data_IF_564801952994
#
_entry.id   IF_564801952994
#
_cell.length_a   1.000
_cell.length_b   1.000
_cell.length_c   1.000
_cell.angle_alpha   90.00
_cell.angle_beta   90.00
_cell.angle_gamma   90.00
#
_symmetry.space_group_name_H-M   'P 1'
#
loop_
_entity.id
_entity.type
_entity.pdbx_description
1 polymer ?
#
# COMPACT_ATOMS: atom_id res chain seq x y z
N UNK A 1 13.19 -4.51 -21.05
CA UNK A 1 12.50 -4.09 -19.56
C UNK A 1 12.91 -5.06 -18.89
N UNK A 2 13.13 -5.05 -17.46
CA UNK A 2 13.96 -6.13 -16.58
C UNK A 2 12.41 -7.11 -15.92
N UNK A 3 12.05 -8.19 -16.35
CA UNK A 3 11.56 -8.83 -15.42
C UNK A 3 11.51 -8.36 -14.20
N UNK A 4 9.94 -9.12 -12.70
CA UNK A 4 9.88 -8.79 -11.60
C UNK A 4 10.66 -10.53 -11.34
N UNK A 5 11.72 -10.28 -10.32
CA UNK A 5 12.63 -11.32 -9.92
C UNK A 5 11.20 -11.82 -9.05
N UNK A 6 11.05 -13.65 -9.20
CA UNK A 6 10.24 -14.42 -8.39
C UNK A 6 9.82 -14.37 -6.72
N UNK A 7 11.26 -14.08 -6.34
CA UNK A 7 11.14 -13.61 -5.03
C UNK A 7 10.54 -12.02 -4.87
N UNK A 8 10.45 -11.18 -5.19
CA UNK A 8 9.58 -10.24 -5.06
C UNK A 8 7.88 -10.79 -5.12
N UNK A 9 7.63 -11.05 -5.93
CA UNK A 9 6.37 -11.93 -6.32
C UNK A 9 6.13 -12.27 -4.77
N UNK A 10 6.96 -13.71 -4.23
CA UNK A 10 6.70 -14.44 -3.36
C UNK A 10 6.23 -13.93 -2.03
N UNK A 11 7.53 -12.46 -1.66
CA UNK A 11 7.31 -11.33 -0.50
C UNK A 11 6.39 -10.45 -0.70
N UNK A 12 5.83 -10.07 -2.07
CA UNK A 12 5.07 -9.41 -1.88
C UNK A 12 3.57 -10.31 -1.60
N UNK A 13 3.03 -11.47 -1.69
CA UNK A 13 2.06 -12.50 -1.34
C UNK A 13 2.18 -12.47 0.24
N UNK A 14 3.60 -12.71 0.43
CA UNK A 14 3.98 -13.10 1.88
C UNK A 14 3.58 -12.29 2.86
N UNK A 15 3.59 -10.89 2.29
CA UNK A 15 3.68 -9.49 2.85
C UNK A 15 1.57 -9.21 3.06
N UNK A 16 0.62 -10.34 2.49
CA UNK A 16 -0.24 -10.39 2.75
C UNK A 16 -1.24 -10.66 3.97
N UNK A 17 -0.21 -11.57 4.69
CA UNK A 17 -0.37 -12.46 5.44
C UNK A 17 -1.13 -11.50 6.94
N UNK A 18 -0.01 -10.70 7.04
CA UNK A 18 -0.55 -9.59 8.42
C UNK A 18 -1.93 -8.93 8.41
N UNK A 19 -2.14 -8.72 7.00
CA UNK A 19 -3.19 -7.93 6.86
C UNK A 19 -4.65 -8.57 6.82
N UNK A 20 -4.23 -10.56 6.59
CA UNK A 20 -5.50 -10.95 6.03
C UNK A 20 -6.09 -11.93 7.69
N UNK A 21 -4.85 -12.03 8.20
CA UNK A 21 -4.78 -12.58 9.68
C UNK A 21 -5.46 -11.54 10.73
N UNK A 22 -4.92 -10.06 10.56
CA UNK A 22 -5.90 -9.51 11.22
C UNK A 22 -7.14 -9.14 10.73
N UNK A 23 -7.86 -9.10 9.61
CA UNK A 23 -9.00 -8.69 8.96
C UNK A 23 -9.90 -10.14 9.20
N UNK A 24 -9.31 -11.53 9.66
CA UNK A 24 -10.36 -12.46 10.21
C UNK A 24 -10.34 -12.52 11.36
N UNK A 25 -9.42 -12.13 12.31
CA UNK A 25 -9.62 -12.05 13.42
C UNK A 25 -10.81 -11.10 14.29
N UNK A 26 -10.50 -9.65 13.24
CA UNK A 26 -11.30 -9.18 13.68
C UNK A 26 -12.99 -8.95 13.20
N UNK A 27 -13.32 -10.24 12.41
CA UNK A 27 -14.53 -10.44 11.79
C UNK A 27 -14.95 -11.91 12.06
N UNK A 28 -14.39 -12.82 12.65
CA UNK A 28 -14.29 -14.18 13.42
C UNK A 28 -14.63 -14.25 14.61
N UNK A 29 -13.54 -13.76 15.30
CA UNK A 29 -13.47 -14.12 17.06
C UNK A 29 -13.74 -12.63 17.51
N UNK A 30 -14.96 -12.62 17.64
CA UNK A 30 -16.23 -12.26 18.58
C UNK A 30 -16.30 -12.97 19.70
N UNK A 31 -15.99 -13.93 20.40
CA UNK A 31 -15.16 -14.64 21.22
C UNK A 31 -15.52 -14.04 22.91
N UNK A 32 -16.09 -12.87 22.91
CA UNK A 32 -16.95 -12.55 24.62
C UNK A 32 -14.83 -11.65 25.21
N UNK A 33 -13.64 -12.33 24.64
CA UNK A 33 -12.86 -11.29 24.78
C UNK A 33 -12.28 -10.94 23.63
N UNK A 34 -12.03 -9.52 24.15
CA UNK A 34 -11.60 -8.52 23.08
C UNK A 34 -10.10 -8.41 23.07
N UNK A 35 -9.51 -8.86 21.56
CA UNK A 35 -7.98 -8.93 21.40
C UNK A 35 -7.91 -7.30 21.17
N UNK A 36 -6.68 -7.09 22.62
CA UNK A 36 -6.16 -5.83 22.44
C UNK A 36 -5.88 -5.16 20.99
N UNK A 37 -6.31 -4.14 20.75
CA UNK A 37 -5.63 -2.85 19.68
C UNK A 37 -5.43 -3.98 18.42
N UNK A 38 -6.46 -5.36 17.99
CA UNK A 38 -6.35 -5.61 16.78
C UNK A 38 -6.69 -4.87 15.46
N UNK A 39 -7.36 -3.45 15.47
CA UNK A 39 -8.14 -2.62 14.75
C UNK A 39 -6.86 -2.07 14.33
N UNK A 40 -6.21 -1.46 15.50
CA UNK A 40 -4.90 -0.40 15.50
C UNK A 40 -3.64 -1.12 14.68
N UNK A 41 -3.23 -2.40 14.68
CA UNK A 41 -2.53 -3.70 14.13
C UNK A 41 -2.95 -3.51 12.80
N UNK A 42 -4.20 -3.66 12.21
CA UNK A 42 -4.35 -3.69 11.15
C UNK A 42 -4.35 -2.79 10.29
N UNK A 43 -4.86 -0.98 10.62
CA UNK A 43 -4.67 0.18 10.26
C UNK A 43 -2.98 0.25 10.21
N UNK A 44 -2.49 0.07 11.04
CA UNK A 44 -0.46 0.23 11.57
C UNK A 44 -0.13 -0.59 9.78
N UNK A 45 0.05 -2.07 9.61
CA UNK A 45 0.11 -2.39 8.77
C UNK A 45 -0.50 -2.07 7.07
N UNK A 46 -1.59 -1.67 7.00
CA UNK A 46 -1.80 -0.75 5.61
C UNK A 46 -1.36 0.05 5.60
N UNK A 47 -0.78 0.85 6.49
CA UNK A 47 -0.12 2.46 6.32
C UNK A 47 0.95 1.64 5.80
N UNK A 48 1.71 1.08 6.72
CA UNK A 48 3.29 0.40 6.31
C UNK A 48 3.00 -0.53 5.12
N UNK A 49 2.52 -0.96 4.30
CA UNK A 49 2.17 -1.34 2.99
C UNK A 49 1.80 -0.14 2.07
N UNK A 50 1.50 0.65 2.44
CA UNK A 50 0.96 1.54 1.64
C UNK A 50 2.17 2.58 1.39
N UNK A 51 3.23 2.87 2.22
CA UNK A 51 4.09 3.55 2.72
C UNK A 51 4.98 2.52 1.89
N UNK A 52 5.47 1.38 1.94
CA UNK A 52 6.21 0.64 1.08
C UNK A 52 5.97 0.33 -0.19
N UNK A 53 4.88 1.00 -1.31
CA UNK A 53 4.38 0.91 -2.32
C UNK A 53 5.15 2.57 -2.97
N UNK A 54 4.82 3.10 -1.95
CA UNK A 54 5.83 4.67 -2.45
C UNK A 54 7.09 4.59 -2.07
N UNK A 55 7.50 3.98 -0.80
CA UNK A 55 9.00 3.48 -1.20
C UNK A 55 10.07 3.27 -2.84
N UNK A 56 8.99 1.89 -3.41
CA UNK A 56 9.39 1.13 -4.53
C UNK A 56 10.01 2.03 -5.03
N UNK A 57 8.95 3.55 -5.60
CA UNK A 57 9.43 4.88 -6.58
C UNK A 57 10.95 5.41 -6.55
N UNK A 58 10.94 5.32 -4.90
CA UNK A 58 11.83 6.24 -4.51
C UNK A 58 13.65 4.93 -5.10
N UNK A 59 13.22 4.13 -4.66
CA UNK A 59 14.36 2.64 -5.55
C UNK A 59 14.48 2.71 -6.91
N UNK A 60 13.25 3.11 -8.09
CA UNK A 60 13.39 3.73 -9.26
C UNK A 60 14.01 4.69 -9.70
N UNK A 61 13.90 5.47 -8.70
CA UNK A 61 14.28 7.15 -8.99
C UNK A 61 15.45 7.24 -8.96
N UNK A 62 15.94 6.23 -8.14
CA UNK A 62 17.68 6.57 -7.97
C UNK A 62 18.16 5.52 -8.38
N UNK A 63 17.95 4.30 -9.11
CA UNK A 63 18.77 3.46 -10.05
C UNK A 63 19.49 4.48 -11.26
N UNK A 64 20.61 3.92 -11.09
CA UNK A 64 21.27 4.79 -11.93
C UNK A 64 21.21 4.91 -13.46
N UNK A 65 20.69 5.93 -14.37
CA UNK A 65 20.68 5.76 -15.70
C UNK A 65 22.16 5.03 -16.34
N UNK A 66 22.42 4.69 -16.98
CA UNK A 66 23.83 4.06 -18.20
C UNK A 66 24.39 5.71 -18.71
N UNK A 67 24.63 6.46 -18.20
CA UNK A 67 25.28 7.66 -18.59
C UNK A 67 25.41 8.27 -19.75
N UNK A 68 24.52 9.38 -19.65
CA UNK A 68 24.69 10.59 -19.91
C UNK A 68 24.58 11.61 -18.57
N UNK A 69 25.02 12.29 -18.10
CA UNK A 69 25.17 13.36 -17.26
C UNK A 69 24.47 14.26 -17.28
N UNK A 70 23.07 14.76 -17.37
CA UNK A 70 21.88 16.05 -17.10
C UNK A 70 22.25 15.85 -15.74
N UNK A 71 22.30 17.33 -15.85
CA UNK A 71 22.96 18.36 -13.90
C UNK A 71 21.34 18.26 -13.48
N UNK A 72 20.34 17.28 -13.32
CA UNK A 72 19.35 17.92 -12.67
C UNK A 72 18.27 16.39 -13.34
N UNK A 73 17.62 16.31 -12.08
CA UNK A 73 16.33 15.23 -11.81
C UNK A 73 15.51 15.41 -12.70
N UNK A 74 15.57 14.15 -14.00
CA UNK A 74 13.97 14.21 -15.17
C UNK A 74 12.70 14.65 -14.52
N UNK A 75 11.78 15.04 -14.63
CA UNK A 75 10.43 15.55 -14.53
C UNK A 75 9.66 14.39 -13.70
N UNK A 76 9.83 13.20 -14.40
CA UNK A 76 9.51 11.73 -14.32
C UNK A 76 10.40 11.03 -12.44
N UNK A 77 11.65 11.59 -12.41
CA UNK A 77 11.86 11.10 -11.18
C UNK A 77 11.64 11.99 -10.03
N UNK A 78 11.42 13.51 -10.42
CA UNK A 78 10.76 13.98 -9.35
C UNK A 78 9.41 13.68 -9.37
N UNK A 79 8.15 13.70 -10.06
CA UNK A 79 6.89 12.85 -9.65
C UNK A 79 7.39 11.47 -9.05
N UNK A 80 8.28 10.46 -9.31
CA UNK A 80 8.44 9.28 -8.43
C UNK A 80 8.73 9.38 -6.99
N UNK A 81 9.69 10.23 -6.97
CA UNK A 81 10.26 10.72 -5.43
C UNK A 81 8.61 11.54 -4.18
N UNK A 82 7.73 12.24 -5.07
CA UNK A 82 6.69 12.75 -4.52
C UNK A 82 5.99 11.37 -4.28
N UNK A 83 5.50 10.51 -5.71
CA UNK A 83 4.63 9.57 -5.64
C UNK A 83 5.26 8.35 -3.71
N UNK A 84 6.79 8.49 -3.66
CA UNK A 84 7.22 7.73 -2.59
C UNK A 84 6.89 8.32 -1.37
N UNK A 85 6.56 9.62 -0.80
CA UNK A 85 6.63 10.43 0.22
C UNK A 85 4.43 10.33 0.87
N UNK A 86 3.79 10.91 -0.88
CA UNK A 86 2.91 10.91 -0.73
C UNK A 86 1.69 9.25 0.37
N UNK A 87 2.42 8.25 -0.40
CA UNK A 87 1.66 7.07 0.68
C UNK A 87 1.89 7.31 1.87
N UNK A 88 3.00 7.71 2.39
CA UNK A 88 3.43 7.22 3.84
C UNK A 88 2.84 8.08 4.26
N UNK A 89 2.74 9.84 3.76
CA UNK A 89 2.16 10.43 4.55
C UNK A 89 0.59 10.11 4.87
N UNK A 90 -0.38 9.89 3.85
CA UNK A 90 -1.34 9.15 4.15
C UNK A 90 -1.50 8.28 4.67
N UNK A 91 -0.79 6.97 4.69
CA UNK A 91 -0.69 6.10 5.63
C UNK A 91 -0.81 6.22 7.02
N UNK A 92 0.17 7.64 7.79
CA UNK A 92 0.21 8.13 8.69
C UNK A 92 -1.02 8.70 8.96
N UNK A 93 -1.60 9.71 8.01
CA UNK A 93 -2.83 10.64 8.60
C UNK A 93 -4.04 9.16 8.85
N UNK A 94 -4.00 8.13 8.28
CA UNK A 94 -4.67 7.21 8.30
C UNK A 94 -5.01 6.20 9.91
N UNK A 95 -3.63 5.90 10.22
CA UNK A 95 -2.47 5.48 11.35
C UNK A 95 -3.71 6.55 12.51
N UNK A 96 -2.48 7.88 12.41
CA UNK A 96 -3.19 8.57 13.35
C UNK A 96 -4.64 8.88 13.58
N UNK A 97 -5.31 9.31 12.63
CA UNK A 97 -7.03 9.21 12.86
C UNK A 97 -7.43 8.21 14.00
N UNK A 98 -7.07 6.67 13.05
CA UNK A 98 -7.20 5.54 13.78
C UNK A 98 -7.05 5.20 15.38
N UNK A 99 -5.89 6.19 15.68
CA UNK A 99 -5.16 6.04 17.26
C UNK A 99 -6.22 7.36 17.67
N UNK A 100 -6.15 8.45 17.46
CA UNK A 100 -6.59 9.65 18.11
C UNK A 100 -8.03 10.13 18.29
N UNK A 101 -8.96 9.14 16.99
CA UNK A 101 -10.34 9.87 17.04
C UNK A 101 -11.33 8.49 16.92
N UNK A 102 -11.47 8.23 15.80
CA UNK A 102 -12.14 6.57 15.53
C UNK A 102 -11.55 5.48 14.82
N UNK A 103 -10.63 4.37 14.63
CA UNK A 103 -10.02 3.32 14.44
C UNK A 103 -11.05 3.24 13.09
N UNK A 104 -12.19 3.39 12.57
CA UNK A 104 -13.43 2.87 11.75
C UNK A 104 -13.25 4.69 10.35
N UNK A 105 -12.65 5.06 10.82
CA UNK A 105 -12.17 6.63 10.23
C UNK A 105 -10.60 6.42 9.59
N UNK A 106 -9.63 5.49 9.85
CA UNK A 106 -8.33 5.05 9.69
C UNK A 106 -8.33 4.24 8.73
N UNK A 107 -9.95 3.42 8.89
CA UNK A 107 -9.95 2.33 7.35
C UNK A 107 -10.56 3.05 6.78
N UNK A 108 -11.44 3.69 6.74
CA UNK A 108 -12.22 4.33 5.36
C UNK A 108 -10.86 5.04 4.73
N UNK A 109 -10.15 6.04 5.11
CA UNK A 109 -8.96 6.94 4.58
C UNK A 109 -8.51 5.51 3.70
N UNK A 110 -7.72 4.61 4.51
CA UNK A 110 -7.17 3.90 4.12
C UNK A 110 -7.98 3.09 2.35
N UNK A 111 -9.39 2.57 2.47
CA UNK A 111 -10.18 1.85 1.42
C UNK A 111 -10.18 3.12 0.39
N UNK A 112 -9.85 4.26 0.35
CA UNK A 112 -9.95 5.44 -0.25
C UNK A 112 -8.13 5.39 -1.20
N UNK A 113 -7.45 5.31 -0.21
CA UNK A 113 -6.30 5.72 -0.49
C UNK A 113 -5.47 4.35 -1.27
N UNK A 114 -5.10 3.34 -1.13
CA UNK A 114 -4.79 2.35 -1.51
C UNK A 114 -5.49 2.33 -2.91
N UNK A 115 -7.07 1.71 -3.64
CA UNK A 115 -6.95 1.75 -4.78
C UNK A 115 -7.11 3.40 -5.47
N UNK A 116 -6.70 3.98 -4.82
CA UNK A 116 -6.53 6.18 -5.96
C UNK A 116 -5.01 5.98 -6.51
N UNK A 117 -4.04 5.28 -5.77
CA UNK A 117 -2.83 4.77 -5.66
C UNK A 117 -2.36 4.24 -6.85
N UNK A 118 -3.13 3.02 -6.64
CA UNK A 118 -2.84 1.78 -7.65
C UNK A 118 -3.32 2.38 -9.11
N UNK A 119 -4.32 3.13 -9.10
CA UNK A 119 -4.79 3.62 -10.39
C UNK A 119 -3.55 5.31 -10.97
N UNK A 120 -2.79 5.19 -9.82
CA UNK A 120 -1.74 6.48 -10.19
C UNK A 120 -0.60 5.69 -10.64
N UNK A 121 -0.08 4.66 -10.33
CA UNK A 121 0.73 3.68 -11.04
C UNK A 121 0.36 3.32 -12.19
N UNK A 122 -0.97 2.93 -12.13
CA UNK A 122 -1.04 2.40 -13.65
C UNK A 122 -1.26 3.20 -14.68
N UNK A 123 -0.90 4.71 -14.53
CA UNK A 123 -1.07 5.83 -15.58
C UNK A 123 0.04 5.56 -16.01
N UNK A 124 1.44 5.93 -14.50
CA UNK A 124 2.38 5.70 -15.21
C UNK A 124 2.68 4.33 -15.82
N UNK A 125 2.92 3.54 -15.66
CA UNK A 125 2.54 2.12 -16.30
C UNK A 125 2.31 1.97 -17.65
N UNK A 126 1.27 2.39 -17.53
CA UNK A 126 0.91 3.20 -19.47
C UNK A 126 1.47 3.99 -20.23
N UNK A 127 2.81 4.31 -19.40
CA UNK A 127 3.68 5.83 -19.99
C UNK A 127 4.71 4.48 -20.13
N UNK A 128 5.09 3.48 -19.46
CA UNK A 128 5.95 2.64 -19.94
C UNK A 128 7.36 3.14 -18.95
N UNK A 129 6.73 3.77 -17.63
CA UNK A 129 7.68 4.33 -15.99
C UNK A 129 8.22 3.25 -15.27
N UNK A 130 7.23 2.00 -15.56
CA UNK A 130 6.96 0.78 -14.60
C UNK A 130 7.63 -0.47 -15.13
N UNK A 131 8.26 -1.38 -14.57
CA UNK A 131 8.32 -2.77 -15.03
C UNK A 131 7.48 -3.69 -15.55
N UNK A 132 7.71 -4.35 -16.75
CA UNK A 132 6.85 -5.62 -17.02
C UNK A 132 6.48 -6.59 -15.81
N UNK A 133 4.83 -6.77 -15.78
CA UNK A 133 4.84 -7.44 -14.29
C UNK A 133 4.08 -7.10 -13.31
N UNK A 134 4.57 -5.94 -13.15
CA UNK A 134 4.60 -4.76 -11.71
C UNK A 134 2.84 -4.68 -11.79
N UNK A 135 2.21 -4.61 -12.60
CA UNK A 135 0.86 -3.83 -12.46
C UNK A 135 0.10 -4.81 -12.36
N UNK A 136 0.21 -6.28 -12.66
CA UNK A 136 -0.15 -7.39 -12.15
C UNK A 136 -0.27 -7.93 -11.10
N UNK A 137 0.94 -7.99 -10.50
CA UNK A 137 1.51 -7.99 -8.78
C UNK A 137 0.68 -7.24 -7.84
N UNK A 138 0.73 -5.60 -8.42
CA UNK A 138 0.18 -4.31 -7.82
C UNK A 138 -1.37 -5.16 -7.75
N UNK A 139 -2.21 -5.05 -8.76
CA UNK A 139 -3.66 -5.39 -8.75
C UNK A 139 -3.96 -6.31 -8.03
N UNK A 140 -3.04 -7.82 -7.90
CA UNK A 140 -3.48 -8.67 -6.92
C UNK A 140 -3.68 -7.97 -5.30
N UNK A 141 -2.31 -7.40 -4.73
CA UNK A 141 -2.16 -7.29 -3.88
C UNK A 141 -3.66 -6.20 -3.11
N UNK A 142 -3.33 -5.28 -4.09
CA UNK A 142 -4.56 -4.04 -3.90
C UNK A 142 -6.02 -4.51 -3.54
N UNK A 143 -6.35 -5.76 -4.76
CA UNK A 143 -7.83 -6.31 -4.55
C UNK A 143 -7.85 -6.90 -2.98
N UNK A 144 -7.01 -7.34 -2.94
CA UNK A 144 -7.29 -8.66 -1.85
C UNK A 144 -7.01 -7.61 -0.09
N UNK A 145 -5.92 -6.46 -0.49
CA UNK A 145 -5.99 -5.31 0.42
C UNK A 145 -7.26 -4.70 0.95
N UNK A 146 -8.05 -4.06 -0.70
CA UNK A 146 -9.23 -4.13 -0.44
C UNK A 146 -10.38 -4.81 -0.08
N UNK A 147 -10.13 -5.83 0.10
CA UNK A 147 -11.36 -6.69 0.11
C UNK A 147 -11.39 -6.56 1.59
N UNK A 148 -10.02 -6.66 2.20
CA UNK A 148 -10.01 -6.83 3.70
C UNK A 148 -10.09 -5.61 4.72
N UNK A 149 -10.03 -4.41 3.78
CA UNK A 149 -10.23 -3.11 4.43
C UNK A 149 -11.93 -3.21 4.10
N UNK A 150 -12.46 -3.70 2.85
CA UNK A 150 -14.24 -3.00 3.19
C UNK A 150 -14.84 -4.50 4.25
N UNK A 151 -14.18 -5.58 4.33
CA UNK A 151 -14.73 -6.74 5.12
C UNK A 151 -14.72 -5.88 6.58
N UNK A 152 -13.47 -5.49 6.89
CA UNK A 152 -13.33 -4.96 7.99
C UNK A 152 -14.09 -3.57 8.48
N UNK A 153 -14.62 -2.75 7.31
CA UNK A 153 -15.07 -1.50 7.44
C UNK A 153 -16.94 -2.18 7.82
N UNK A 154 -17.25 -3.23 7.08
CA UNK A 154 -18.75 -3.57 6.96
C UNK A 154 -18.86 -4.32 8.30
N UNK A 155 -18.13 -4.72 8.84
CA UNK A 155 -18.02 -6.08 10.26
C UNK A 155 -18.02 -4.71 11.59
N UNK A 156 -17.52 -3.28 11.58
CA UNK A 156 -17.48 -2.31 12.18
C UNK A 156 -18.64 -1.53 12.65
N UNK A 157 -19.22 -1.06 11.07
CA UNK A 157 -19.88 0.34 10.99
C UNK A 157 -21.33 -1.14 10.78
N UNK A 158 -21.91 -2.20 10.97
CA UNK A 158 -22.91 -3.03 11.43
C UNK A 158 -22.88 -3.69 12.42
#
# INVERSE_FOLDING_TARGET
MKRLPFVAVVLAIAGLLPLIFCACGIVFFASGVPIPNLMMAFVSYCAVSLAFFGAVHWGLALEPAPAIVTSGADRTDIIRLVLGVVPAFVGWVAAYTAFAWMPVAGVAILAVAVPVFALLERQGWRRGALPSGYMGLRWIVTAITECCLLVVLVARLF
#
